data_IF_106412074372
#
_entry.id   IF_106412074372
#
_cell.length_a   1.000
_cell.length_b   1.000
_cell.length_c   1.000
_cell.angle_alpha   90.00
_cell.angle_beta   90.00
_cell.angle_gamma   90.00
#
_symmetry.space_group_name_H-M   'P 1'
#
loop_
_entity.id
_entity.type
_entity.pdbx_description
1 polymer ?
#
# COMPACT_ATOMS: atom_id res chain seq x y z
N UNK A 1 18.71 -0.87 -12.70
CA UNK A 1 17.61 -0.78 -11.42
C UNK A 1 18.86 -0.85 -9.84
N UNK A 2 19.85 -1.61 -9.99
CA UNK A 2 20.76 -1.49 -8.73
C UNK A 2 21.31 0.16 -8.41
N UNK A 3 22.04 0.75 -9.60
CA UNK A 3 22.55 2.30 -9.46
C UNK A 3 21.68 2.75 -8.33
N UNK A 4 20.09 3.33 -9.14
CA UNK A 4 19.27 3.57 -8.74
C UNK A 4 18.62 3.42 -7.17
N UNK A 5 18.83 1.86 -6.86
CA UNK A 5 18.54 1.74 -5.35
C UNK A 5 19.44 2.18 -4.85
N UNK A 6 20.61 1.86 -4.93
CA UNK A 6 21.78 1.98 -4.31
C UNK A 6 22.21 3.74 -4.09
N UNK A 7 21.06 4.44 -4.45
CA UNK A 7 21.23 6.26 -3.99
C UNK A 7 20.21 6.25 -3.37
N UNK A 8 19.40 5.81 -2.77
CA UNK A 8 18.29 6.04 -2.06
C UNK A 8 18.79 6.04 -0.60
N UNK A 9 18.41 7.00 -0.03
CA UNK A 9 18.58 7.77 2.04
C UNK A 9 17.76 7.69 2.54
N UNK A 10 16.09 8.57 2.20
CA UNK A 10 15.49 8.53 2.94
C UNK A 10 14.74 6.74 3.31
N UNK A 11 14.47 6.24 1.91
CA UNK A 11 13.61 5.18 1.59
C UNK A 11 14.78 4.03 1.16
N UNK A 12 15.85 3.99 2.09
CA UNK A 12 16.92 3.33 1.57
C UNK A 12 17.19 2.04 2.48
N UNK A 13 16.13 2.48 3.49
CA UNK A 13 15.69 0.85 4.64
C UNK A 13 14.50 -0.01 4.49
N UNK A 14 14.38 -0.39 3.11
CA UNK A 14 13.68 -0.90 2.91
C UNK A 14 13.72 -2.58 3.49
N UNK A 15 14.65 -3.09 3.83
CA UNK A 15 14.81 -4.28 4.46
C UNK A 15 15.58 -5.35 3.13
N UNK A 16 16.59 -6.10 3.22
CA UNK A 16 16.89 -6.81 2.19
C UNK A 16 16.91 -8.02 1.79
N UNK A 17 15.29 -7.91 2.71
CA UNK A 17 14.21 -9.03 2.11
C UNK A 17 13.57 -8.54 1.08
N UNK A 18 13.74 -7.05 0.44
CA UNK A 18 12.29 -6.82 0.23
C UNK A 18 12.47 -7.33 -1.52
N UNK A 19 11.77 -7.29 -2.57
CA UNK A 19 11.54 -7.54 -3.47
C UNK A 19 12.26 -6.73 -4.29
N UNK A 20 12.03 -5.34 -4.38
CA UNK A 20 12.95 -4.18 -4.85
C UNK A 20 14.45 -4.52 -4.96
N UNK A 21 14.71 -4.58 -3.51
CA UNK A 21 16.12 -4.93 -3.21
C UNK A 21 17.07 -6.47 -3.65
N UNK A 22 16.48 -7.65 -4.01
CA UNK A 22 16.61 -8.81 -4.22
C UNK A 22 16.89 -8.49 -5.85
N UNK A 23 15.33 -8.17 -6.43
CA UNK A 23 15.33 -7.73 -7.79
C UNK A 23 16.65 -7.01 -8.12
N UNK A 24 17.17 -5.76 -7.42
CA UNK A 24 18.64 -4.84 -7.66
C UNK A 24 19.52 -5.58 -7.23
N UNK A 25 20.05 -6.68 -6.82
CA UNK A 25 21.25 -7.41 -6.58
C UNK A 25 20.87 -8.10 -7.68
N UNK A 26 20.20 -9.41 -8.20
CA UNK A 26 20.10 -9.85 -9.05
C UNK A 26 20.24 -9.62 -10.70
N UNK A 27 19.71 -7.87 -11.22
CA UNK A 27 19.96 -7.63 -11.91
C UNK A 27 21.45 -6.68 -12.23
N UNK A 28 22.50 -6.59 -11.30
CA UNK A 28 23.69 -6.12 -10.74
C UNK A 28 24.28 -7.60 -10.85
N UNK A 29 23.93 -8.60 -10.61
CA UNK A 29 24.60 -10.09 -10.77
C UNK A 29 25.05 -10.51 -12.68
N UNK A 30 23.47 -10.12 -12.94
CA UNK A 30 23.21 -10.51 -14.68
C UNK A 30 24.10 -9.64 -15.23
N UNK A 31 24.18 -8.47 -15.01
CA UNK A 31 25.06 -7.67 -15.62
C UNK A 31 26.55 -7.47 -15.36
N UNK A 32 27.05 -8.06 -14.40
CA UNK A 32 28.58 -8.62 -14.22
C UNK A 32 28.78 -10.09 -14.88
N UNK A 33 27.75 -10.71 -14.92
CA UNK A 33 27.64 -12.19 -15.90
C UNK A 33 27.65 -11.63 -17.17
N UNK A 34 28.74 -11.31 -17.62
CA UNK A 34 28.84 -11.14 -19.26
C UNK A 34 28.79 -12.25 -20.22
N UNK A 35 29.36 -13.17 -19.62
CA UNK A 35 29.51 -14.69 -20.62
C UNK A 35 27.75 -15.36 -20.39
N UNK A 36 26.98 -14.85 -19.43
CA UNK A 36 25.53 -15.47 -19.07
C UNK A 36 26.01 -16.59 -18.68
N UNK A 37 26.91 -17.38 -17.77
CA UNK A 37 27.07 -18.55 -17.51
C UNK A 37 26.11 -19.04 -16.67
N UNK A 38 25.09 -18.63 -15.90
CA UNK A 38 24.58 -18.87 -14.71
C UNK A 38 22.76 -18.21 -14.95
N UNK A 39 22.96 -18.08 -16.68
CA UNK A 39 21.15 -17.62 -17.11
C UNK A 39 20.93 -18.40 -16.22
N UNK A 40 20.20 -20.16 -16.05
CA UNK A 40 19.76 -20.47 -15.31
C UNK A 40 18.75 -20.28 -14.03
N UNK A 41 20.40 -19.95 -13.17
CA UNK A 41 19.86 -19.34 -11.98
C UNK A 41 19.67 -18.12 -11.89
N UNK A 42 20.00 -17.23 -13.39
CA UNK A 42 19.62 -15.58 -12.87
C UNK A 42 17.54 -15.93 -13.24
N UNK A 43 17.64 -16.71 -14.19
CA UNK A 43 16.02 -17.12 -14.10
C UNK A 43 15.17 -17.43 -13.56
N UNK A 44 16.17 -18.41 -12.04
CA UNK A 44 14.90 -19.12 -11.26
C UNK A 44 15.28 -18.05 -10.14
N UNK A 45 15.97 -16.68 -9.95
CA UNK A 45 15.97 -15.94 -8.86
C UNK A 45 15.38 -14.89 -9.30
N UNK A 46 14.61 -14.69 -10.52
CA UNK A 46 14.01 -13.67 -11.08
C UNK A 46 12.62 -14.08 -10.94
N UNK A 47 12.26 -15.56 -11.05
CA UNK A 47 11.00 -15.89 -11.00
C UNK A 47 10.46 -16.06 -9.71
N UNK A 48 11.65 -16.27 -8.62
CA UNK A 48 11.15 -16.19 -7.03
C UNK A 48 10.19 -15.04 -6.88
N UNK A 49 11.30 -13.78 -7.23
CA UNK A 49 11.00 -12.16 -7.27
C UNK A 49 9.58 -12.19 -8.10
N UNK A 50 9.31 -12.80 -9.03
CA UNK A 50 8.22 -12.24 -9.75
C UNK A 50 6.90 -12.90 -9.16
N UNK A 51 7.28 -14.11 -8.58
CA UNK A 51 5.96 -15.03 -7.97
C UNK A 51 5.28 -13.92 -6.57
N UNK A 52 6.12 -13.12 -5.85
CA UNK A 52 6.01 -12.62 -4.71
C UNK A 52 5.13 -11.56 -5.19
N UNK A 53 5.76 -10.85 -6.43
CA UNK A 53 4.50 -9.52 -6.63
C UNK A 53 3.15 -10.32 -7.47
N UNK A 54 3.56 -11.43 -7.63
CA UNK A 54 1.98 -11.76 -7.77
C UNK A 54 1.40 -12.09 -6.55
N UNK A 55 1.66 -12.72 -5.62
CA UNK A 55 1.46 -13.10 -4.56
C UNK A 55 1.05 -11.97 -3.79
N UNK A 56 1.55 -10.85 -3.89
CA UNK A 56 1.25 -9.34 -3.30
C UNK A 56 0.36 -8.77 -3.54
N UNK A 57 0.29 -8.86 -5.07
CA UNK A 57 -1.00 -8.41 -5.92
C UNK A 57 -2.29 -9.20 -5.99
N UNK A 58 -1.94 -10.32 -5.42
CA UNK A 58 -3.39 -11.49 -5.03
C UNK A 58 -3.59 -10.84 -3.83
N UNK A 59 -3.09 -10.67 -2.70
CA UNK A 59 -3.47 -10.14 -1.28
C UNK A 59 -3.83 -8.75 -1.39
N UNK A 60 -3.59 -7.80 -2.26
CA UNK A 60 -4.18 -6.35 -2.48
C UNK A 60 -4.88 -6.14 -3.51
N UNK A 61 -5.21 -7.18 -4.41
CA UNK A 61 -6.16 -7.11 -5.92
C UNK A 61 -5.50 -6.03 -6.60
N UNK A 62 -4.03 -6.14 -6.91
CA UNK A 62 -3.46 -5.29 -7.42
C UNK A 62 -3.81 -5.67 -9.46
N UNK A 63 -3.52 -5.02 -10.20
CA UNK A 63 -4.04 -5.41 -11.52
C UNK A 63 -3.42 -3.79 -12.52
N UNK A 64 -3.13 -4.28 -13.44
CA UNK A 64 -2.52 -3.67 -14.96
C UNK A 64 -1.41 -3.84 -14.48
N UNK A 65 -0.44 -2.61 -14.43
CA UNK A 65 0.58 -2.75 -14.45
C UNK A 65 0.93 -2.82 -12.56
N UNK A 66 1.40 -4.52 -12.73
CA UNK A 66 1.93 -4.54 -11.18
C UNK A 66 3.36 -4.27 -10.59
N UNK A 67 3.64 -3.83 -11.45
CA UNK A 67 5.15 -3.40 -10.69
C UNK A 67 4.99 -1.76 -10.85
N UNK A 68 4.28 -1.13 -11.52
CA UNK A 68 3.78 0.42 -10.85
C UNK A 68 3.00 0.43 -9.50
N UNK A 69 2.25 -0.68 -9.58
CA UNK A 69 1.70 -0.66 -8.53
C UNK A 69 2.50 -1.02 -7.29
N UNK A 70 3.70 -2.14 -7.24
CA UNK A 70 4.35 -2.34 -6.48
C UNK A 70 5.60 -1.19 -6.12
N UNK A 71 5.57 -0.65 -6.91
CA UNK A 71 6.57 0.63 -6.34
C UNK A 71 5.50 1.93 -5.76
N UNK A 72 4.16 2.46 -6.14
CA UNK A 72 3.43 2.66 -5.14
C UNK A 72 3.27 2.01 -3.67
N UNK A 73 3.10 1.10 -3.73
CA UNK A 73 2.92 -0.03 -2.54
C UNK A 73 3.80 0.60 -1.58
N UNK A 74 5.06 0.28 -1.99
CA UNK A 74 6.29 0.48 -1.13
C UNK A 74 6.61 2.05 -0.63
N UNK A 75 6.20 2.91 -1.50
CA UNK A 75 5.90 4.49 -1.31
C UNK A 75 4.80 4.86 -0.23
N UNK A 76 4.22 4.11 -0.54
CA UNK A 76 2.65 4.03 0.62
C UNK A 76 2.93 3.26 2.13
N UNK A 77 3.57 2.48 1.86
CA UNK A 77 3.77 1.91 3.04
C UNK A 77 5.06 1.96 4.07
N UNK A 78 6.00 2.71 3.34
CA UNK A 78 7.68 2.50 4.17
C UNK A 78 7.08 4.03 4.94
N UNK A 79 7.02 3.80 6.28
CA UNK A 79 7.03 4.69 7.47
C UNK A 79 8.75 4.84 8.01
N UNK A 80 9.06 6.29 7.20
CA UNK A 80 10.39 6.80 7.15
C UNK A 80 10.35 8.12 8.03
N UNK A 81 11.26 9.15 8.84
CA UNK A 81 11.10 9.77 9.33
C UNK A 81 10.35 11.78 8.17
N UNK A 82 10.47 11.20 6.94
CA UNK A 82 9.46 12.21 6.15
C UNK A 82 8.03 12.21 6.19
N UNK A 83 8.00 10.76 5.61
CA UNK A 83 6.75 10.11 5.60
C UNK A 83 5.85 10.17 7.30
N UNK A 84 6.26 10.01 8.36
CA UNK A 84 6.01 10.55 9.30
C UNK A 84 5.47 12.02 9.61
N UNK A 85 6.33 12.53 9.08
CA UNK A 85 6.41 14.55 9.50
C UNK A 85 5.24 14.80 8.76
N UNK A 86 5.15 14.20 7.44
CA UNK A 86 4.44 14.84 6.18
C UNK A 86 2.80 14.18 6.52
N UNK A 87 2.36 13.55 7.15
CA UNK A 87 1.36 12.98 7.84
C UNK A 87 0.55 13.96 8.74
N UNK A 88 2.01 14.78 9.71
CA UNK A 88 1.78 15.04 10.78
C UNK A 88 1.30 17.28 10.33
N UNK A 89 2.27 17.34 9.37
CA UNK A 89 2.49 18.91 8.96
C UNK A 89 1.93 19.11 7.79
N UNK A 90 2.59 18.31 6.82
CA UNK A 90 2.42 18.51 5.06
C UNK A 90 3.92 19.05 4.93
N UNK A 91 4.28 18.27 3.63
CA UNK A 91 5.88 19.23 3.36
C UNK A 91 6.25 20.34 2.68
N UNK A 92 4.95 21.12 2.60
CA UNK A 92 4.59 22.13 2.19
C UNK A 92 5.08 23.92 2.73
N UNK A 93 5.44 23.97 3.60
CA UNK A 93 5.75 24.33 4.55
C UNK A 93 6.76 25.39 4.80
N UNK A 94 8.01 24.28 4.47
CA UNK A 94 9.00 24.97 3.74
C UNK A 94 10.33 23.68 3.28
N UNK A 95 10.18 24.72 1.49
CA UNK A 95 10.75 24.08 0.70
C UNK A 95 12.04 24.08 0.66
N UNK A 96 12.63 25.08 1.59
CA UNK A 96 14.40 25.07 2.36
C UNK A 96 14.39 24.17 2.91
N UNK A 97 13.67 23.25 3.78
CA UNK A 97 14.14 22.61 4.68
C UNK A 97 14.81 21.08 3.96
N UNK A 98 16.10 21.16 4.44
CA UNK A 98 17.01 19.71 3.95
C UNK A 98 17.02 18.66 3.77
N UNK A 99 15.92 17.90 4.09
CA UNK A 99 15.10 17.02 4.19
C UNK A 99 14.31 16.85 2.91
N UNK A 100 13.97 18.02 2.09
CA UNK A 100 12.87 17.78 0.96
C UNK A 100 13.81 17.52 -0.25
N UNK A 101 15.09 18.24 -0.10
CA UNK A 101 16.16 18.24 -1.08
C UNK A 101 16.63 16.37 -1.18
N UNK A 102 16.52 15.70 -0.14
CA UNK A 102 17.09 14.82 0.25
C UNK A 102 16.47 13.87 -0.40
N UNK A 103 14.51 13.74 0.07
CA UNK A 103 13.55 12.83 -0.83
C UNK A 103 13.67 13.26 -1.74
N UNK A 104 13.31 14.94 -2.68
CA UNK A 104 13.22 14.42 -4.01
C UNK A 104 14.67 13.88 -4.88
N UNK A 105 15.55 13.81 -4.23
CA UNK A 105 16.76 12.94 -4.59
C UNK A 105 16.01 11.30 -4.93
N UNK A 106 15.76 11.10 -3.93
CA UNK A 106 15.35 9.92 -3.49
C UNK A 106 13.77 9.45 -4.63
N UNK A 107 13.12 10.60 -4.91
CA UNK A 107 11.88 10.53 -5.92
C UNK A 107 12.36 10.14 -7.42
N UNK A 108 13.51 10.95 -7.71
CA UNK A 108 14.52 10.52 -9.19
C UNK A 108 14.78 9.58 -9.14
N UNK A 109 15.38 8.58 -8.00
CA UNK A 109 15.53 7.32 -8.13
C UNK A 109 13.94 6.36 -8.27
N UNK A 110 13.12 6.66 -7.67
CA UNK A 110 12.22 6.06 -7.91
C UNK A 110 10.80 6.20 -9.77
N UNK A 111 11.03 7.62 -9.59
CA UNK A 111 10.59 7.72 -10.89
C UNK A 111 11.29 7.15 -11.80
N UNK A 112 12.44 6.67 -12.06
CA UNK A 112 13.16 6.23 -13.08
C UNK A 112 13.37 4.38 -12.67
N UNK A 113 13.11 4.20 -11.39
CA UNK A 113 12.44 2.70 -11.02
C UNK A 113 11.19 2.33 -11.05
N UNK A 114 10.19 3.51 -11.52
CA UNK A 114 8.41 3.10 -11.39
C UNK A 114 8.83 3.13 -13.36
N UNK A 115 9.19 4.04 -14.06
CA UNK A 115 9.63 3.83 -15.48
C UNK A 115 10.59 2.79 -16.02
N UNK A 116 10.93 1.59 -14.94
CA UNK A 116 12.30 0.87 -15.78
C UNK A 116 11.58 0.42 -16.58
N UNK A 117 12.86 -0.09 -17.72
CA UNK A 117 12.52 -0.84 -18.81
C UNK A 117 12.48 -2.38 -18.62
N UNK A 118 11.66 -3.54 -18.67
CA UNK A 118 12.64 -4.47 -18.46
C UNK A 118 12.95 -5.40 -19.88
N UNK A 119 12.95 -4.55 -20.87
CA UNK A 119 12.82 -5.19 -22.19
C UNK A 119 14.17 -5.99 -22.60
N UNK A 120 15.30 -5.40 -21.53
CA UNK A 120 17.05 -5.53 -21.90
C UNK A 120 16.89 -7.05 -21.61
N UNK A 121 16.67 -6.99 -20.12
CA UNK A 121 16.91 -8.24 -19.44
C UNK A 121 15.78 -9.31 -19.99
N UNK A 122 14.63 -9.18 -20.53
CA UNK A 122 13.98 -10.29 -20.79
C UNK A 122 14.33 -10.71 -22.13
N UNK A 123 15.42 -9.90 -22.84
CA UNK A 123 16.02 -10.16 -24.25
C UNK A 123 16.81 -11.43 -24.04
N UNK A 124 17.98 -11.30 -23.27
CA UNK A 124 18.92 -11.45 -22.68
C UNK A 124 18.83 -12.78 -21.85
N UNK A 125 17.68 -13.10 -20.97
CA UNK A 125 17.55 -14.19 -20.25
C UNK A 125 16.33 -15.00 -20.95
N UNK A 126 15.86 -15.06 -22.20
CA UNK A 126 14.73 -14.90 -22.77
C UNK A 126 13.86 -15.26 -22.74
N UNK A 127 12.99 -14.77 -21.41
CA UNK A 127 12.05 -14.97 -20.48
C UNK A 127 10.84 -13.57 -21.40
N UNK A 128 9.70 -13.68 -20.86
CA UNK A 128 8.55 -12.51 -21.10
C UNK A 128 8.18 -12.34 -19.69
N UNK A 129 8.14 -12.64 -18.65
CA UNK A 129 7.82 -12.32 -17.16
C UNK A 129 7.04 -10.66 -16.74
N UNK A 130 8.64 -10.10 -17.17
CA UNK A 130 7.67 -8.71 -16.84
C UNK A 130 7.09 -8.03 -17.74
N UNK A 131 6.77 -8.16 -19.18
CA UNK A 131 6.13 -8.12 -20.28
C UNK A 131 4.74 -8.11 -19.75
N UNK A 132 4.38 -9.33 -18.90
CA UNK A 132 3.29 -10.10 -18.43
C UNK A 132 2.39 -9.53 -17.32
N UNK A 133 3.30 -8.86 -16.12
CA UNK A 133 3.16 -8.39 -15.41
C UNK A 133 2.68 -6.91 -15.64
N UNK A 134 3.36 -6.68 -16.51
CA UNK A 134 3.14 -4.69 -17.08
C UNK A 134 1.47 -4.76 -17.90
N UNK A 135 1.13 -5.81 -18.09
CA UNK A 135 -0.44 -5.82 -18.67
C UNK A 135 -0.71 -7.02 -18.21
N UNK A 136 -1.11 -7.07 -16.67
CA UNK A 136 -1.81 -7.71 -15.85
C UNK A 136 -2.82 -7.55 -15.89
N UNK A 137 -3.92 -8.53 -16.69
CA UNK A 137 -5.13 -8.85 -15.70
C UNK A 137 -5.67 -9.74 -15.17
N UNK A 138 -6.23 -9.30 -13.86
CA UNK A 138 -6.60 -10.29 -12.75
C UNK A 138 -7.58 -11.17 -13.02
N UNK A 139 -7.68 -12.32 -12.84
CA UNK A 139 -9.03 -12.97 -12.67
C UNK A 139 -9.83 -12.85 -12.08
N UNK A 140 -11.24 -12.62 -12.68
CA UNK A 140 -12.62 -12.37 -11.98
C UNK A 140 -12.18 -12.25 -10.24
N UNK A 141 -11.94 -11.48 -9.38
CA UNK A 141 -11.71 -12.25 -7.67
C UNK A 141 -13.33 -11.63 -7.59
N UNK A 142 -14.03 -12.13 -6.78
CA UNK A 142 -15.31 -12.15 -5.79
C UNK A 142 -14.38 -10.60 -5.31
N UNK A 143 -15.33 -9.77 -4.72
CA UNK A 143 -14.96 -8.27 -4.62
C UNK A 143 -14.77 -8.67 -2.88
N UNK A 144 -14.58 -9.94 -2.18
CA UNK A 144 -14.78 -9.72 -1.05
C UNK A 144 -13.34 -10.42 -0.46
N UNK A 145 -11.91 -11.02 -1.42
CA UNK A 145 -10.77 -11.39 -0.97
C UNK A 145 -9.39 -10.85 -1.21
N UNK A 146 -9.51 -9.28 -0.84
CA UNK A 146 -8.43 -8.48 -1.12
C UNK A 146 -8.53 -7.62 0.16
N UNK A 147 -7.46 -7.01 0.48
CA UNK A 147 -7.61 -5.76 0.98
C UNK A 147 -7.92 -4.34 0.38
N UNK A 148 -9.10 -4.28 0.15
CA UNK A 148 -9.54 -2.94 -0.96
C UNK A 148 -8.91 -1.87 -0.06
N UNK A 149 -9.33 -1.30 1.12
CA UNK A 149 -8.73 0.11 1.07
C UNK A 149 -7.18 0.19 1.12
N UNK A 150 -6.31 -0.79 1.18
CA UNK A 150 -4.95 -0.76 0.20
C UNK A 150 -5.19 -0.77 -0.74
N UNK A 151 -5.80 -1.53 -1.46
CA UNK A 151 -6.16 -1.63 -2.54
C UNK A 151 -6.33 -0.21 -3.43
N UNK A 152 -7.79 0.39 -3.24
CA UNK A 152 -7.78 1.40 -3.78
C UNK A 152 -6.79 2.63 -3.60
N UNK A 153 -6.10 3.05 -2.47
CA UNK A 153 -5.04 3.82 -2.42
C UNK A 153 -3.92 3.45 -2.41
N UNK A 154 -3.51 2.10 -3.29
CA UNK A 154 -2.18 2.43 -3.74
C UNK A 154 -2.47 2.50 -5.23
N UNK A 155 -3.85 1.77 -5.75
CA UNK A 155 -4.15 1.94 -7.19
C UNK A 155 -3.92 3.35 -7.60
N UNK A 156 -4.77 4.42 -6.87
CA UNK A 156 -4.88 5.61 -6.98
C UNK A 156 -3.87 6.01 -6.99
N UNK A 157 -2.65 6.29 -5.47
CA UNK A 157 -1.09 6.14 -6.23
C UNK A 157 -0.59 6.21 -7.36
N UNK A 158 -0.42 4.60 -7.69
CA UNK A 158 0.00 4.08 -9.10
C UNK A 158 -0.57 5.23 -10.58
N UNK A 159 -2.03 5.04 -9.97
CA UNK A 159 -2.24 5.55 -11.53
C UNK A 159 -2.12 7.45 -11.53
N UNK A 160 -1.82 8.31 -10.45
CA UNK A 160 -1.16 9.45 -10.40
C UNK A 160 0.20 9.38 -10.53
N UNK A 161 1.24 8.70 -10.05
CA UNK A 161 2.39 8.74 -10.12
C UNK A 161 2.56 8.34 -12.01
N UNK A 162 2.07 7.49 -12.25
CA UNK A 162 2.18 7.41 -13.96
C UNK A 162 1.38 8.65 -15.05
N UNK A 163 1.52 9.66 -14.28
CA UNK A 163 0.68 10.86 -14.91
C UNK A 163 2.12 11.87 -14.98
N UNK A 164 2.78 11.78 -14.07
CA UNK A 164 4.20 12.47 -13.41
C UNK A 164 5.05 12.83 -14.46
N UNK A 165 5.48 13.75 -14.83
CA UNK A 165 6.34 14.12 -15.87
C UNK A 165 8.15 13.92 -15.06
N UNK A 166 8.21 13.80 -13.83
CA UNK A 166 9.22 14.22 -13.53
C UNK A 166 9.18 13.82 -11.87
N UNK A 167 10.21 13.73 -11.64
CA UNK A 167 10.44 13.74 -9.65
C UNK A 167 9.66 14.64 -8.51
N UNK A 168 9.72 15.87 -9.36
CA UNK A 168 9.06 16.91 -9.08
C UNK A 168 7.62 16.42 -8.56
N UNK A 169 7.03 16.54 -9.41
CA UNK A 169 5.55 15.85 -9.92
C UNK A 169 5.80 14.69 -9.20
N UNK A 170 6.44 13.70 -8.80
CA UNK A 170 6.21 12.40 -7.82
C UNK A 170 6.21 12.90 -6.47
N UNK A 171 7.31 14.15 -5.83
CA UNK A 171 7.80 14.38 -4.70
C UNK A 171 6.21 15.18 -4.63
N UNK A 172 5.47 15.78 -5.21
CA UNK A 172 4.54 16.07 -4.59
C UNK A 172 3.21 15.76 -4.70
N UNK A 173 2.80 14.66 -5.57
CA UNK A 173 2.05 13.67 -5.40
C UNK A 173 2.01 12.78 -4.39
N UNK A 174 3.26 12.04 -3.56
CA UNK A 174 3.59 11.12 -2.61
C UNK A 174 3.55 12.13 -1.29
N UNK A 175 3.78 13.51 -1.30
CA UNK A 175 3.46 14.31 -0.16
C UNK A 175 1.81 14.42 0.32
N UNK A 176 0.91 14.85 -0.91
CA UNK A 176 -0.23 14.45 -0.56
C UNK A 176 -0.89 13.53 -0.30
N UNK A 177 -0.52 12.72 -0.88
CA UNK A 177 -0.61 10.96 -0.85
C UNK A 177 -0.51 11.20 0.97
N UNK A 178 0.34 11.09 1.38
CA UNK A 178 0.92 10.72 3.06
C UNK A 178 -0.12 11.91 3.54
N UNK A 179 -0.02 13.45 3.29
CA UNK A 179 -1.08 14.43 3.98
C UNK A 179 -2.71 13.84 3.60
N UNK A 180 -3.31 13.40 2.75
CA UNK A 180 -4.27 12.29 3.01
C UNK A 180 -4.60 11.30 3.61
N UNK A 181 -3.63 10.28 3.41
CA UNK A 181 -4.24 9.33 3.70
C UNK A 181 -3.32 8.29 5.20
N UNK A 182 -2.21 9.05 5.61
CA UNK A 182 -0.98 8.71 6.53
C UNK A 182 -0.43 7.80 5.52
N UNK A 183 0.56 7.13 6.22
CA UNK A 183 1.58 6.35 6.22
C UNK A 183 1.51 5.08 7.12
N UNK A 184 2.31 3.78 6.02
CA UNK A 184 2.31 3.01 6.75
C UNK A 184 0.73 2.01 7.25
N UNK A 185 0.93 0.99 7.88
CA UNK A 185 -0.24 0.19 8.39
C UNK A 185 -1.62 0.97 8.97
N UNK A 186 -1.32 2.19 9.65
CA UNK A 186 -1.93 2.79 9.72
C UNK A 186 -2.86 3.57 9.15
N UNK A 187 -2.35 4.16 8.20
CA UNK A 187 -2.99 4.96 7.61
C UNK A 187 -3.95 4.36 6.27
N UNK A 188 -2.75 3.01 5.75
CA UNK A 188 -3.44 2.53 4.75
C UNK A 188 -4.94 1.44 5.22
N UNK A 189 -5.08 1.30 6.65
CA UNK A 189 -6.30 0.49 6.82
C UNK A 189 -7.34 0.86 7.93
N UNK A 190 -8.39 1.06 7.57
CA UNK A 190 -9.34 1.75 8.18
C UNK A 190 -9.92 1.03 9.79
N UNK A 191 -9.30 -0.70 9.64
CA UNK A 191 -9.90 -1.20 11.03
C UNK A 191 -8.83 -2.32 11.77
N UNK A 192 -8.55 -2.48 12.76
CA UNK A 192 -7.88 -3.50 13.07
C UNK A 192 -8.30 -4.44 14.03
N UNK A 193 -7.42 -5.77 14.29
CA UNK A 193 -8.26 -6.18 15.40
C UNK A 193 -6.84 -6.40 16.01
N UNK A 194 -7.29 -6.63 18.01
CA UNK A 194 -5.79 -7.35 18.86
C UNK A 194 -5.97 -8.55 18.76
N UNK A 195 -4.67 -8.70 18.42
CA UNK A 195 -4.40 -10.27 18.63
C UNK A 195 -2.94 -10.42 18.77
N UNK A 196 -2.28 -11.64 19.46
CA UNK A 196 -1.35 -12.30 20.24
C UNK A 196 -0.26 -12.96 19.09
N UNK A 197 0.71 -12.33 18.99
CA UNK A 197 1.41 -13.40 18.57
C UNK A 197 2.10 -14.55 18.90
N UNK A 198 2.80 -15.59 18.69
CA UNK A 198 2.98 -16.62 19.38
C UNK A 198 3.65 -16.52 20.57
N UNK A 199 4.35 -15.27 20.50
CA UNK A 199 5.13 -14.95 21.68
C UNK A 199 4.27 -14.63 22.50
N UNK A 200 3.21 -14.34 22.89
CA UNK A 200 2.38 -13.86 23.67
C UNK A 200 2.13 -12.09 22.97
N UNK A 201 2.68 -11.49 22.86
CA UNK A 201 2.53 -10.08 22.47
C UNK A 201 1.49 -9.46 21.65
N UNK A 202 1.13 -8.59 22.16
CA UNK A 202 0.19 -7.71 21.56
C UNK A 202 0.81 -6.92 20.05
N UNK A 203 -0.10 -7.83 19.07
CA UNK A 203 -0.51 -7.00 17.16
C UNK A 203 -1.69 -6.79 17.15
N UNK A 204 -1.37 -5.61 16.74
CA UNK A 204 -2.43 -4.99 16.09
C UNK A 204 -2.60 -5.23 14.48
N UNK A 205 -3.54 -6.30 13.76
CA UNK A 205 -3.81 -7.25 12.55
C UNK A 205 -4.85 -6.18 12.26
N UNK A 206 -4.56 -5.62 10.47
CA UNK A 206 -5.47 -4.94 9.97
C UNK A 206 -6.58 -5.82 9.64
N UNK A 207 -8.15 -5.27 9.40
CA UNK A 207 -9.39 -6.15 8.62
C UNK A 207 -9.16 -5.60 7.90
N UNK A 208 -8.53 -6.83 6.84
CA UNK A 208 -8.64 -6.60 4.94
C UNK A 208 -10.04 -6.70 4.01
N UNK A 209 -11.16 -7.50 5.07
CA UNK A 209 -12.50 -7.85 4.63
C UNK A 209 -13.21 -6.45 5.32
N UNK A 210 -13.26 -5.57 5.63
CA UNK A 210 -14.17 -4.43 5.21
C UNK A 210 -15.05 -4.03 3.95
N UNK A 211 -15.90 -5.16 4.35
CA UNK A 211 -17.08 -5.84 2.69
C UNK A 211 -17.67 -3.98 2.85
N UNK A 212 -18.74 -3.77 1.68
CA UNK A 212 -19.07 -2.32 1.23
C UNK A 212 -20.61 -2.81 2.21
N UNK A 213 -20.70 -3.21 3.23
CA UNK A 213 -21.82 -3.12 4.60
C UNK A 213 -22.00 -1.83 4.87
N UNK A 214 -23.36 -1.66 4.49
CA UNK A 214 -24.40 -0.38 4.50
C UNK A 214 -25.19 -0.82 5.84
N UNK A 215 -25.69 0.32 6.60
CA UNK A 215 -26.49 -0.17 7.54
C UNK A 215 -28.08 -0.64 6.99
N UNK A 216 -28.01 -0.75 5.83
CA UNK A 216 -29.20 -0.37 5.16
C UNK A 216 -29.03 -2.15 4.62
N UNK A 217 -28.29 -2.14 4.17
CA UNK A 217 -27.81 -4.55 4.76
C UNK A 217 -28.62 -4.98 5.40
N UNK A 218 -28.70 -4.11 6.63
CA UNK A 218 -28.97 -5.06 8.07
C UNK A 218 -30.40 -5.09 8.38
N UNK A 219 -31.22 -6.10 8.19
CA UNK A 219 -32.58 -6.39 8.60
C UNK A 219 -32.96 -6.22 9.95
N UNK A 220 -33.79 -5.25 10.53
CA UNK A 220 -34.34 -5.07 12.00
C UNK A 220 -33.16 -4.60 13.03
N UNK A 221 -33.16 -4.36 14.11
CA UNK A 221 -32.36 -3.25 14.79
C UNK A 221 -32.60 -1.71 14.42
N UNK A 222 -33.56 -0.73 14.37
CA UNK A 222 -33.90 0.01 14.09
C UNK A 222 -33.62 1.17 15.34
N UNK A 223 -33.62 1.01 16.29
CA UNK A 223 -33.63 1.46 17.33
C UNK A 223 -31.90 1.74 17.71
N UNK A 224 -31.39 0.42 17.74
CA UNK A 224 -29.88 0.63 18.51
C UNK A 224 -29.32 1.16 17.25
N UNK A 225 -29.45 1.06 15.80
CA UNK A 225 -28.95 1.73 14.56
C UNK A 225 -28.94 2.97 15.11
N UNK A 226 -30.14 3.73 15.03
CA UNK A 226 -30.39 5.28 15.53
C UNK A 226 -29.60 5.35 16.81
N UNK A 227 -29.79 5.00 17.87
CA UNK A 227 -28.71 5.33 19.02
C UNK A 227 -27.25 5.28 18.76
N UNK A 228 -26.49 4.22 17.72
CA UNK A 228 -24.97 4.11 17.30
C UNK A 228 -24.77 5.49 16.59
N UNK A 229 -25.59 5.30 15.27
CA UNK A 229 -25.45 6.65 14.45
C UNK A 229 -25.56 7.78 15.19
N UNK A 230 -26.56 8.48 15.90
CA UNK A 230 -26.61 9.68 16.52
C UNK A 230 -25.34 9.82 17.70
N UNK A 231 -24.81 8.37 18.33
CA UNK A 231 -24.30 8.72 19.17
C UNK A 231 -22.26 8.90 18.33
N UNK A 232 -22.72 8.31 17.14
CA UNK A 232 -21.04 8.12 16.29
C UNK A 232 -21.42 9.61 15.75
N UNK A 233 -22.21 10.08 15.32
CA UNK A 233 -22.52 11.58 14.79
C UNK A 233 -21.72 12.63 15.64
N UNK A 234 -22.28 12.67 17.01
CA UNK A 234 -22.10 12.96 18.17
C UNK A 234 -20.57 13.51 18.10
N UNK A 235 -20.08 12.07 18.20
CA UNK A 235 -18.40 11.89 18.09
C UNK A 235 -17.86 12.52 17.08
N UNK A 236 -18.04 12.49 15.78
CA UNK A 236 -17.48 12.80 14.74
C UNK A 236 -17.39 14.27 14.64
N UNK A 237 -18.79 14.57 15.31
CA UNK A 237 -18.68 16.11 15.26
C UNK A 237 -18.05 16.98 16.37
N UNK A 238 -17.11 16.10 17.43
CA UNK A 238 -16.45 16.86 18.69
C UNK A 238 -17.71 16.88 19.54
N UNK A 239 -19.13 16.61 19.65
CA UNK A 239 -19.80 16.60 20.37
C UNK A 239 -19.67 15.33 21.78
N UNK A 240 -20.67 15.51 23.19
CA UNK A 240 -20.44 14.76 23.71
C UNK A 240 -21.36 13.30 23.60
N UNK A 241 -20.28 12.10 23.25
CA UNK A 241 -20.80 10.57 22.93
C UNK A 241 -20.26 9.93 24.29
N UNK A 242 -21.13 8.81 23.89
CA UNK A 242 -20.81 7.74 24.88
C UNK A 242 -19.67 6.81 24.40
N UNK A 243 -19.27 5.82 25.29
CA UNK A 243 -18.39 4.83 25.08
C UNK A 243 -19.68 3.77 24.79
N UNK A 244 -19.82 2.73 23.71
CA UNK A 244 -21.35 1.83 22.89
C UNK A 244 -20.52 0.30 23.51
N UNK A 245 -21.07 -0.25 23.97
CA UNK A 245 -21.28 -1.61 24.25
C UNK A 245 -22.86 -2.24 23.25
N UNK A 246 -22.18 -3.45 22.10
CA UNK A 246 -22.76 -3.83 21.89
C UNK A 246 -23.25 -4.89 22.16
N UNK A 247 -23.68 -5.89 22.55
CA UNK A 247 -24.29 -6.93 23.29
C UNK A 247 -25.53 -8.13 22.62
N UNK A 248 -25.61 -9.19 22.73
CA UNK A 248 -26.33 -10.02 21.85
C UNK A 248 -26.04 -11.31 21.34
N UNK A 249 -27.03 -11.82 21.26
CA UNK A 249 -26.16 -13.28 20.49
C UNK A 249 -25.66 -13.61 19.39
N UNK A 250 -24.94 -14.49 19.13
CA UNK A 250 -23.53 -14.27 18.08
C UNK A 250 -25.02 -14.55 16.83
N UNK A 251 -24.36 -13.73 15.47
CA UNK A 251 -24.96 -13.66 14.27
C UNK A 251 -26.07 -12.82 14.19
N UNK A 252 -26.38 -11.81 15.09
CA UNK A 252 -27.00 -10.94 15.44
C UNK A 252 -26.76 -9.33 14.44
N UNK A 253 -25.60 -9.42 13.88
CA UNK A 253 -25.63 -8.42 12.96
C UNK A 253 -24.62 -7.51 13.75
N UNK A 254 -24.10 -7.70 15.09
CA UNK A 254 -23.34 -6.35 15.87
C UNK A 254 -22.30 -5.65 14.73
N UNK A 255 -21.10 -7.07 14.99
CA UNK A 255 -19.89 -6.69 14.53
C UNK A 255 -20.18 -6.01 12.89
N UNK A 256 -21.44 -6.47 12.11
CA UNK A 256 -21.92 -6.24 10.97
C UNK A 256 -22.28 -4.71 11.04
N UNK A 257 -22.79 -3.84 12.17
CA UNK A 257 -23.30 -2.31 12.45
C UNK A 257 -21.93 -1.86 12.75
N UNK A 258 -21.06 -2.45 13.39
CA UNK A 258 -19.80 -1.48 13.38
C UNK A 258 -18.70 -1.53 12.02
N UNK A 259 -18.75 -2.36 11.03
CA UNK A 259 -18.59 -2.23 9.62
C UNK A 259 -19.27 -1.19 9.54
N UNK A 260 -20.32 -1.19 9.45
CA UNK A 260 -21.07 -0.58 8.41
C UNK A 260 -21.18 1.39 8.55
N UNK A 261 -20.90 1.31 10.02
CA UNK A 261 -20.59 2.91 11.19
C UNK A 261 -19.26 3.74 10.81
N UNK A 262 -18.05 2.13 10.83
CA UNK A 262 -16.80 2.47 10.06
C UNK A 262 -16.92 3.38 8.53
N UNK A 263 -17.37 2.20 7.77
CA UNK A 263 -17.48 3.02 6.57
C UNK A 263 -17.91 4.18 5.79
N UNK A 264 -19.20 4.21 7.17
CA UNK A 264 -20.25 5.60 6.81
C UNK A 264 -19.23 6.86 7.35
N UNK A 265 -18.52 6.39 7.99
CA UNK A 265 -17.71 7.83 8.98
C UNK A 265 -16.49 7.88 8.89
N UNK A 266 -15.92 6.97 8.08
CA UNK A 266 -14.35 7.12 8.00
C UNK A 266 -13.81 8.52 7.61
N UNK A 267 -14.70 9.11 6.63
CA UNK A 267 -14.11 9.69 5.97
C UNK A 267 -14.48 11.56 6.64
N UNK A 268 -14.77 11.21 7.77
CA UNK A 268 -15.19 11.65 8.78
C UNK A 268 -14.32 12.29 10.30
N UNK A 269 -13.32 11.58 10.06
CA UNK A 269 -12.39 11.17 11.18
C UNK A 269 -12.43 10.22 11.87
N UNK A 270 -13.65 8.99 11.68
CA UNK A 270 -13.84 7.49 12.75
C UNK A 270 -12.54 7.05 12.48
#
# INVERSE_FOLDING_TARGET
>A
MYREVSRLIMYGNLGQDEILMRLSDIFKEIEEDKECVQKEAHVRALYDQIYRILDLATKYGFDHNLWQCYIAYLLATDENPFSVICEKVGAKTDDAASVNQIVKQDMECFYKLFHFDFHAIETLLEVKCFSILTEYHSMAKAENTYNKSVSEKVKELAGQLGKAKDAEDFFDIVTNFYRVYGVGKFGLNKAFRVTHTSTGELNLAPITHTSDVTLEHLVGYEIQKKQLVDNTEAFVEGRKANNCLLFGDSGTGKSTCIKAILNRYYDQGL
#
